data_IF_580926345913
#
_entry.id   IF_580926345913
#
_cell.length_a   1.000
_cell.length_b   1.000
_cell.length_c   1.000
_cell.angle_alpha   90.00
_cell.angle_beta   90.00
_cell.angle_gamma   90.00
#
_symmetry.space_group_name_H-M   'P 1'
#
loop_
_entity.id
_entity.type
_entity.pdbx_description
1 polymer ?
#
# COMPACT_ATOMS: atom_id res chain seq x y z
N UNK A 1 -10.02 14.18 21.36
CA UNK A 1 -10.31 14.47 20.06
C UNK A 1 -9.86 13.52 19.40
N UNK A 2 -11.46 12.77 18.60
CA UNK A 2 -10.94 11.55 18.11
C UNK A 2 -10.60 11.77 16.40
N UNK A 3 -10.01 12.85 16.13
CA UNK A 3 -9.40 13.31 14.76
C UNK A 3 -7.63 12.71 14.53
N UNK A 4 -7.48 12.73 16.01
CA UNK A 4 -5.76 11.47 16.24
C UNK A 4 -5.91 10.37 15.80
N UNK A 5 -7.32 9.52 15.54
CA UNK A 5 -7.37 8.03 15.47
C UNK A 5 -7.36 7.71 13.92
N UNK A 6 -7.50 9.25 12.73
CA UNK A 6 -7.68 8.93 11.59
C UNK A 6 -6.93 8.85 10.40
N UNK A 7 -5.93 9.81 11.42
CA UNK A 7 -4.06 10.15 11.14
C UNK A 7 -3.55 9.36 10.65
N UNK A 8 -3.55 8.02 11.82
CA UNK A 8 -2.99 6.80 11.54
C UNK A 8 -2.79 5.65 10.15
N UNK A 9 -1.53 4.97 9.65
CA UNK A 9 -1.26 4.20 8.43
C UNK A 9 -1.97 2.72 9.71
N UNK A 10 -3.30 2.58 9.33
CA UNK A 10 -3.73 1.15 10.34
C UNK A 10 -3.31 0.12 9.93
N UNK A 11 -2.87 0.25 8.51
CA UNK A 11 -2.04 -1.14 7.85
C UNK A 11 -0.40 -1.04 7.78
N UNK A 12 0.08 -1.96 8.69
CA UNK A 12 1.36 -1.53 7.62
C UNK A 12 1.61 -3.26 7.08
N UNK A 13 2.08 -3.19 6.04
CA UNK A 13 2.62 -4.41 5.28
C UNK A 13 4.32 -4.10 5.19
N UNK A 14 4.98 -5.11 5.47
CA UNK A 14 6.14 -5.47 5.36
C UNK A 14 6.36 -7.02 4.98
N UNK A 15 6.63 -6.60 3.90
CA UNK A 15 7.45 -8.15 3.35
C UNK A 15 8.59 -8.36 3.61
N UNK A 16 9.25 -10.17 4.12
CA UNK A 16 10.01 -10.55 4.19
C UNK A 16 10.95 -11.91 3.11
N UNK A 17 11.75 -11.00 2.53
CA UNK A 17 12.51 -11.93 1.73
C UNK A 17 13.31 -13.30 2.02
N UNK A 18 13.27 -13.89 1.08
CA UNK A 18 13.83 -15.16 1.26
C UNK A 18 14.94 -15.66 2.15
N UNK A 19 15.75 -14.57 2.88
CA UNK A 19 16.62 -14.94 3.67
C UNK A 19 16.20 -14.36 5.13
N UNK A 20 14.81 -14.19 5.57
CA UNK A 20 14.00 -13.24 6.42
C UNK A 20 14.64 -12.22 6.72
N UNK A 21 14.84 -11.23 6.03
CA UNK A 21 15.59 -9.98 6.54
C UNK A 21 13.63 -9.07 6.05
N UNK A 22 13.28 -8.51 6.50
CA UNK A 22 12.47 -7.35 6.58
C UNK A 22 13.02 -6.43 5.58
N UNK A 23 12.01 -6.25 4.70
CA UNK A 23 11.88 -5.19 3.63
C UNK A 23 11.48 -4.06 4.23
N UNK A 24 11.39 -3.02 3.21
CA UNK A 24 10.80 -1.31 3.70
C UNK A 24 9.49 -1.56 4.02
N UNK A 25 8.76 -0.95 4.92
CA UNK A 25 7.34 -1.30 5.47
C UNK A 25 6.46 -0.29 4.66
N UNK A 26 5.54 -0.45 4.05
CA UNK A 26 4.42 -0.07 3.39
C UNK A 26 3.43 0.24 4.62
N UNK A 27 3.34 1.45 4.99
CA UNK A 27 1.78 1.97 5.48
C UNK A 27 0.58 2.24 4.45
N UNK A 28 -0.54 1.50 4.94
CA UNK A 28 -2.02 2.04 4.28
C UNK A 28 -3.01 2.45 5.61
N UNK A 29 -3.74 3.90 4.91
CA UNK A 29 -4.14 4.21 5.40
C UNK A 29 -5.39 5.01 4.22
N UNK A 30 -7.02 5.25 5.26
CA UNK A 30 -8.07 5.93 4.30
C UNK A 30 -8.15 7.47 4.89
N UNK A 31 -7.89 7.99 3.96
CA UNK A 31 -7.73 9.92 4.17
C UNK A 31 -8.96 10.72 4.53
N UNK A 32 -8.82 11.60 4.44
CA UNK A 32 -10.29 12.68 5.16
C UNK A 32 -11.42 12.53 3.60
N UNK A 33 -11.08 12.36 2.60
CA UNK A 33 -11.77 12.36 1.39
C UNK A 33 -12.29 10.99 0.78
N UNK A 34 -12.02 9.73 2.17
CA UNK A 34 -12.12 8.22 1.76
C UNK A 34 -11.36 7.55 0.52
N UNK A 35 -10.43 8.39 -0.05
CA UNK A 35 -9.23 7.79 -0.57
C UNK A 35 -8.07 7.07 -0.15
N UNK A 36 -7.71 5.86 -0.56
CA UNK A 36 -6.66 4.53 0.10
C UNK A 36 -5.68 5.28 -0.33
N UNK A 37 -4.46 5.56 0.41
CA UNK A 37 -3.32 6.27 0.62
C UNK A 37 -2.35 4.76 0.86
N UNK A 38 -1.20 4.68 0.08
CA UNK A 38 -0.13 4.03 0.45
C UNK A 38 0.93 4.47 0.84
N UNK A 39 1.66 4.61 1.83
CA UNK A 39 2.98 5.07 1.93
C UNK A 39 4.47 4.25 2.30
N UNK A 40 5.23 4.51 1.43
CA UNK A 40 6.53 4.08 1.90
C UNK A 40 7.79 5.23 1.66
N UNK A 41 8.87 5.08 2.98
CA UNK A 41 9.76 6.22 2.94
C UNK A 41 9.51 7.42 2.84
N UNK A 42 8.20 7.94 3.08
CA UNK A 42 7.64 9.30 3.08
C UNK A 42 7.10 9.68 1.85
N UNK A 43 7.15 8.75 0.86
CA UNK A 43 6.15 8.79 -0.77
C UNK A 43 5.18 8.77 -0.65
N UNK A 44 4.02 8.65 -1.17
CA UNK A 44 2.55 8.61 -1.32
C UNK A 44 2.03 8.17 -2.38
N UNK A 45 1.16 7.17 -2.64
CA UNK A 45 0.58 6.61 -3.79
C UNK A 45 -1.27 7.03 -3.13
N UNK A 46 -1.72 8.23 -3.46
CA UNK A 46 -3.58 7.96 -3.24
C UNK A 46 -3.78 7.24 -4.71
N UNK A 47 -5.38 6.91 -4.03
CA UNK A 47 -5.54 5.36 -5.13
C UNK A 47 -7.15 6.29 -4.77
N UNK A 48 -8.18 5.88 -5.59
CA UNK A 48 -9.74 5.93 -5.47
C UNK A 48 -9.81 4.33 -5.20
N UNK A 49 -10.67 4.73 -4.25
CA UNK A 49 -11.45 2.59 -4.07
C UNK A 49 -12.18 2.25 -5.32
N UNK A 50 -12.86 3.32 -6.13
CA UNK A 50 -13.46 2.83 -7.25
C UNK A 50 -12.16 1.72 -8.61
N UNK A 51 -10.70 2.63 -8.52
CA UNK A 51 -9.64 1.77 -8.92
C UNK A 51 -9.00 0.84 -8.45
N UNK A 52 -9.49 0.55 -7.44
CA UNK A 52 -8.60 -1.05 -6.58
C UNK A 52 -9.08 -1.89 -7.24
N UNK A 53 -10.12 -2.34 -8.02
CA UNK A 53 -10.64 -3.84 -8.97
C UNK A 53 -9.39 -3.63 -9.96
N UNK A 54 -9.31 -2.72 -10.77
CA UNK A 54 -8.61 -1.99 -11.89
C UNK A 54 -6.68 -2.30 -11.62
N UNK A 55 -6.42 -1.91 -10.50
CA UNK A 55 -4.91 -1.50 -9.98
C UNK A 55 -4.47 -2.55 -9.24
N UNK A 56 -5.68 -4.12 -8.89
CA UNK A 56 -5.05 -4.98 -8.34
C UNK A 56 -5.16 -6.53 -9.99
N UNK A 57 -5.99 -5.85 -10.78
CA UNK A 57 -5.70 -6.12 -12.06
C UNK A 57 -4.12 -6.16 -12.76
N UNK A 58 -3.60 -5.06 -12.47
CA UNK A 58 -2.08 -4.48 -13.37
C UNK A 58 -1.28 -5.00 -12.48
N UNK A 59 -1.28 -5.06 -10.97
CA UNK A 59 -0.07 -5.59 -10.26
C UNK A 59 -0.03 -7.21 -10.30
N UNK A 60 -0.91 -7.52 -10.29
CA UNK A 60 -1.49 -9.06 -10.63
C UNK A 60 -0.07 -9.30 -12.23
N UNK A 61 -0.98 -8.47 -13.08
CA UNK A 61 0.09 -8.46 -14.36
C UNK A 61 1.26 -8.53 -14.17
N UNK A 62 1.34 -7.25 -13.53
CA UNK A 62 3.13 -6.76 -13.37
C UNK A 62 4.34 -8.20 -12.65
N UNK A 63 3.16 -8.41 -12.06
CA UNK A 63 3.69 -9.59 -10.97
C UNK A 63 4.43 -10.94 -11.43
N UNK A 64 3.79 -10.99 -12.89
CA UNK A 64 3.68 -12.40 -13.69
C UNK A 64 4.75 -11.77 -14.81
N UNK A 65 4.96 -10.69 -14.90
CA UNK A 65 6.15 -10.32 -16.03
C UNK A 65 7.09 -10.02 -15.20
N UNK A 66 7.34 -9.61 -14.12
CA UNK A 66 8.42 -9.63 -12.93
C UNK A 66 8.89 -11.17 -12.60
N UNK A 67 8.10 -12.08 -12.63
CA UNK A 67 8.59 -13.45 -12.74
C UNK A 67 9.11 -14.38 -13.54
N UNK A 68 9.20 -13.59 -14.70
CA UNK A 68 9.97 -14.47 -15.87
C UNK A 68 11.13 -13.48 -16.12
N UNK A 69 11.40 -12.51 -15.37
CA UNK A 69 12.98 -11.93 -15.76
C UNK A 69 13.80 -12.69 -14.49
#
# INVERSE_FOLDING_TARGET
MITKLFNNPHVLFQPTDENGFNEVAIGASVDGGGMIVLEQEGRHIVISPGAVPELCRLLRQLQKEGSNG
#
